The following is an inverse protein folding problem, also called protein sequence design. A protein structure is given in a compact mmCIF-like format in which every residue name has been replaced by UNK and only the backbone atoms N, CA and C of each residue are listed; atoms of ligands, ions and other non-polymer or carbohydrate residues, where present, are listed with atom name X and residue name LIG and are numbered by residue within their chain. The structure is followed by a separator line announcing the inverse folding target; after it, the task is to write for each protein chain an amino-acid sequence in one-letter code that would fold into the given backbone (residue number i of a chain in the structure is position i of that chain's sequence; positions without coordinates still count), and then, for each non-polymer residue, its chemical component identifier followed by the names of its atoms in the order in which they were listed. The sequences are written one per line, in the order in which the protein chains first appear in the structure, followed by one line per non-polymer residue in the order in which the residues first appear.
data_IF_435418318552
#
_entry.id   IF_435418318552
#
_cell.length_a   1.000
_cell.length_b   1.000
_cell.length_c   1.000
_cell.angle_alpha   90.00
_cell.angle_beta   90.00
_cell.angle_gamma   90.00
#
_symmetry.space_group_name_H-M   'P 1'
#
loop_
_entity.id
_entity.type
_entity.pdbx_description
1 polymer ?
#
# COMPACT_ATOMS: atom_id res chain seq x y z
N UNK A 1 -36.65 11.28 37.62
CA UNK A 1 -36.19 11.94 36.44
C UNK A 1 -34.67 11.83 36.87
N UNK A 2 -33.95 11.64 35.60
CA UNK A 2 -32.53 10.92 35.47
C UNK A 2 -31.92 12.23 34.65
N UNK A 3 -31.21 12.94 35.41
CA UNK A 3 -30.38 14.05 34.28
C UNK A 3 -29.18 13.30 33.83
N UNK A 4 -29.05 12.95 32.68
CA UNK A 4 -28.12 12.58 31.98
C UNK A 4 -27.39 13.61 31.86
N UNK A 5 -26.22 13.71 32.66
CA UNK A 5 -24.81 14.65 32.55
C UNK A 5 -24.23 14.33 31.09
N UNK A 6 -24.06 15.15 30.37
CA UNK A 6 -23.59 15.02 29.00
C UNK A 6 -22.10 15.60 29.71
N UNK A 7 -21.17 14.06 29.10
CA UNK A 7 -19.87 14.64 29.35
C UNK A 7 -19.09 15.70 28.92
N UNK A 8 -18.18 16.87 29.62
CA UNK A 8 -17.56 17.43 29.09
C UNK A 8 -16.84 17.03 27.12
N UNK A 9 -17.17 17.65 26.17
CA UNK A 9 -16.55 17.53 24.99
C UNK A 9 -14.77 17.49 25.34
N UNK A 10 -13.95 16.10 24.69
CA UNK A 10 -12.65 16.27 24.73
C UNK A 10 -12.00 17.31 24.11
N UNK A 11 -10.64 17.84 24.81
CA UNK A 11 -10.49 18.79 23.52
C UNK A 11 -9.90 18.43 22.26
N UNK A 12 -9.82 18.89 21.26
CA UNK A 12 -9.43 18.37 20.09
C UNK A 12 -8.36 18.13 19.56
N UNK A 13 -7.14 17.72 19.98
CA UNK A 13 -6.33 16.84 20.15
C UNK A 13 -6.50 15.58 20.35
N UNK A 14 -7.09 15.30 22.14
CA UNK A 14 -7.24 14.25 22.61
C UNK A 14 -8.40 13.68 22.32
N UNK A 15 -9.66 14.18 21.54
CA UNK A 15 -10.63 13.67 20.51
C UNK A 15 -9.81 12.97 18.72
N UNK A 16 -8.79 13.29 18.50
CA UNK A 16 -8.09 13.45 17.41
C UNK A 16 -6.96 11.69 18.09
N UNK A 17 -6.44 11.90 19.08
CA UNK A 17 -5.79 10.63 19.45
C UNK A 17 -6.67 9.71 19.64
N UNK A 18 -7.70 10.00 20.63
CA UNK A 18 -8.90 8.90 20.44
C UNK A 18 -9.07 8.40 18.88
N UNK A 19 -9.15 8.99 18.00
CA UNK A 19 -9.66 8.42 16.73
C UNK A 19 -8.56 7.76 15.97
N UNK A 20 -7.37 8.24 16.34
CA UNK A 20 -6.66 7.53 15.93
C UNK A 20 -6.27 6.41 16.39
N UNK A 21 -6.13 6.05 17.34
CA UNK A 21 -6.46 4.80 18.60
C UNK A 21 -7.45 3.47 17.99
N UNK A 22 -8.69 4.33 17.02
CA UNK A 22 -9.64 3.28 16.43
C UNK A 22 -9.27 2.59 15.20
N UNK A 23 -9.82 1.46 15.46
CA UNK A 23 -9.51 0.35 14.40
C UNK A 23 -10.10 1.05 13.01
N UNK A 24 -9.67 0.91 11.90
CA UNK A 24 -9.81 1.56 10.79
C UNK A 24 -10.96 1.64 10.50
N UNK A 25 -11.63 3.05 10.40
CA UNK A 25 -12.80 2.89 9.96
C UNK A 25 -13.50 2.94 8.68
N UNK A 26 -13.93 2.80 7.34
CA UNK A 26 -14.27 2.29 5.92
C UNK A 26 -14.12 3.63 5.16
N UNK A 27 -14.03 4.88 5.83
CA UNK A 27 -13.70 6.12 5.53
C UNK A 27 -12.06 6.14 5.61
N UNK A 28 -11.42 6.48 6.66
CA UNK A 28 -10.27 6.09 6.70
C UNK A 28 -9.66 5.43 5.46
N UNK A 29 -10.08 3.92 5.61
CA UNK A 29 -9.53 2.89 4.51
C UNK A 29 -9.62 3.71 3.01
N UNK A 30 -10.99 4.13 2.59
CA UNK A 30 -11.08 4.43 1.58
C UNK A 30 -10.27 5.95 1.27
N UNK A 31 -9.87 7.01 2.27
CA UNK A 31 -9.01 8.64 1.86
C UNK A 31 -7.87 7.68 1.59
N UNK A 32 -7.38 6.50 2.73
CA UNK A 32 -5.93 6.36 2.77
C UNK A 32 -5.98 5.60 1.09
N UNK A 33 -7.02 5.06 1.06
CA UNK A 33 -6.42 4.29 -0.77
C UNK A 33 -6.52 5.25 -2.02
N UNK A 34 -7.13 6.28 -2.21
CA UNK A 34 -6.86 7.57 -2.58
C UNK A 34 -6.00 7.72 -2.55
N UNK A 35 -5.67 8.27 -1.56
CA UNK A 35 -4.08 8.96 -1.65
C UNK A 35 -2.96 8.39 -2.31
N UNK A 36 -2.93 7.23 -1.64
CA UNK A 36 -1.76 6.04 -2.39
C UNK A 36 -2.12 5.81 -3.43
N UNK A 37 -3.12 6.00 -4.21
CA UNK A 37 -3.32 5.85 -5.49
C UNK A 37 -2.92 6.98 -6.06
N UNK A 38 -3.15 8.04 -5.84
CA UNK A 38 -3.11 9.28 -6.49
C UNK A 38 -1.03 9.78 -6.43
N UNK A 39 -0.54 9.21 -5.08
CA UNK A 39 0.58 9.30 -4.95
C UNK A 39 1.24 8.44 -6.37
N UNK A 40 0.74 7.10 -6.55
CA UNK A 40 1.61 6.31 -7.89
C UNK A 40 1.29 6.78 -8.84
N UNK A 41 -0.29 7.55 -9.36
CA UNK A 41 -0.54 7.53 -10.73
C UNK A 41 0.41 8.61 -11.13
N UNK A 42 0.42 9.81 -10.03
CA UNK A 42 1.80 10.84 -10.30
C UNK A 42 2.80 10.55 -11.09
N UNK A 43 3.06 9.65 -10.37
CA UNK A 43 4.53 8.72 -10.96
C UNK A 43 4.60 8.39 -12.31
N UNK A 44 3.20 7.56 -12.60
CA UNK A 44 3.41 7.10 -13.87
C UNK A 44 3.04 7.91 -15.13
N UNK A 45 2.27 9.04 -14.74
CA UNK A 45 2.16 10.06 -16.05
C UNK A 45 3.44 11.20 -15.84
N UNK A 46 4.35 11.05 -14.67
CA UNK A 46 5.87 11.48 -15.18
C UNK A 46 6.55 10.99 -15.88
N UNK A 47 6.64 9.77 -15.44
CA UNK A 47 7.33 8.75 -16.09
C UNK A 47 7.38 8.47 -17.37
N UNK A 48 5.94 8.82 -17.96
CA UNK A 48 5.86 8.77 -19.49
C UNK A 48 6.33 10.35 -20.22
N UNK A 49 7.40 10.16 -20.20
CA UNK A 49 8.13 11.38 -20.88
C UNK A 49 7.89 10.65 -22.28
N UNK A 50 7.69 11.15 -23.09
CA UNK A 50 7.78 10.97 -25.40
C UNK A 50 9.21 11.10 -25.58
N UNK A 51 9.53 9.91 -25.97
CA UNK A 51 11.07 9.89 -26.68
C UNK A 51 11.11 11.12 -27.40
N UNK A 52 12.30 11.48 -27.67
CA UNK A 52 12.55 12.42 -28.17
C UNK A 52 12.55 11.90 -29.73
N UNK A 53 11.59 12.93 -30.63
CA UNK A 53 11.62 12.39 -31.45
C UNK A 53 12.69 13.01 -32.77
N UNK A 54 13.39 11.92 -32.80
CA UNK A 54 14.46 11.49 -34.37
C UNK A 54 14.24 10.75 -35.35
N UNK A 55 13.25 11.42 -36.11
CA UNK A 55 13.49 10.45 -37.60
C UNK A 55 13.80 10.04 -38.70
N UNK A 56 12.59 8.67 -38.55
CA UNK A 56 12.86 7.81 -39.90
C UNK A 56 13.57 7.03 -39.66
N UNK A 57 13.07 5.40 -39.93
CA UNK A 57 13.50 4.77 -41.42
C UNK A 57 12.22 3.68 -41.35
N UNK A 58 11.56 3.47 -42.03
CA UNK A 58 10.95 1.85 -42.83
C UNK A 58 10.43 1.15 -41.97
N UNK A 59 9.44 0.47 -42.60
CA UNK A 59 8.15 -0.63 -41.58
C UNK A 59 8.83 -1.56 -41.73
N UNK A 60 7.85 -2.71 -41.44
CA UNK A 60 6.98 -3.41 -41.62
C UNK A 60 5.60 -3.42 -40.69
N UNK A 61 4.19 -3.94 -41.27
CA UNK A 61 3.51 -3.76 -40.58
C UNK A 61 3.36 -5.22 -39.76
N UNK A 62 2.85 -5.01 -38.83
CA UNK A 62 2.69 -6.50 -38.08
C UNK A 62 1.52 -6.27 -37.14
N UNK A 63 0.49 -6.54 -37.61
CA UNK A 63 -0.46 -7.53 -36.85
C UNK A 63 -1.20 -7.21 -35.29
N UNK A 64 -2.48 -6.83 -35.11
CA UNK A 64 -3.53 -7.07 -34.11
C UNK A 64 -2.54 -7.76 -32.84
N UNK A 65 -2.54 -6.74 -32.40
CA UNK A 65 -1.68 -6.88 -30.77
C UNK A 65 -2.98 -7.53 -30.15
N UNK A 66 -2.91 -9.44 -30.29
CA UNK A 66 -4.34 -9.98 -29.29
C UNK A 66 -3.99 -9.45 -28.01
N UNK A 67 -5.01 -9.37 -27.46
CA UNK A 67 -4.16 -9.51 -25.56
C UNK A 67 -3.89 -10.72 -25.52
N UNK A 68 -2.88 -10.81 -25.09
CA UNK A 68 -2.07 -11.88 -24.96
C UNK A 68 -2.39 -12.46 -23.66
N UNK A 69 -3.35 -13.86 -23.22
CA UNK A 69 -3.75 -14.02 -22.11
C UNK A 69 -3.22 -14.15 -20.50
N UNK A 70 -3.19 -13.72 -19.85
CA UNK A 70 -2.93 -14.34 -18.46
C UNK A 70 -1.11 -14.16 -17.65
N UNK A 71 -1.01 -13.11 -17.81
CA UNK A 71 -0.01 -12.84 -16.74
C UNK A 71 -0.72 -12.27 -15.73
N UNK A 72 -0.75 -13.40 -14.40
CA UNK A 72 -1.31 -13.71 -12.91
C UNK A 72 -1.57 -11.75 -12.58
N UNK A 73 -2.82 -11.18 -13.39
CA UNK A 73 -3.43 -10.02 -13.03
C UNK A 73 -3.48 -9.69 -11.11
N UNK A 74 -2.04 -9.18 -10.73
CA UNK A 74 -2.26 -8.65 -9.44
C UNK A 74 -3.75 -7.69 -9.17
N UNK A 75 -3.78 -8.28 -7.78
CA UNK A 75 -5.54 -7.18 -7.68
C UNK A 75 -4.59 -5.65 -7.76
N UNK A 76 -6.21 -5.00 -7.89
CA UNK A 76 -6.19 -3.67 -8.10
C UNK A 76 -5.49 -2.90 -6.77
N UNK A 77 -5.02 -1.91 -6.84
CA UNK A 77 -4.35 -1.51 -5.16
C UNK A 77 -5.70 -1.28 -3.76
N UNK A 78 -6.65 -0.79 -4.89
CA UNK A 78 -7.73 -0.16 -3.58
C UNK A 78 -8.88 -1.73 -2.90
N UNK A 79 -8.83 -2.91 -3.84
CA UNK A 79 -9.38 -4.20 -2.79
C UNK A 79 -8.50 -4.58 -2.30
N UNK A 80 -7.34 -4.52 -2.14
CA UNK A 80 -5.38 -4.54 -1.85
C UNK A 80 -5.61 -4.05 -0.63
N UNK A 81 -5.93 -2.68 -0.43
CA UNK A 81 -5.45 -1.96 0.72
C UNK A 81 -7.21 -2.21 1.63
N UNK A 82 -8.19 -2.38 1.48
CA UNK A 82 -9.49 -2.63 2.26
C UNK A 82 -9.07 -4.07 3.15
N UNK A 83 -8.84 -4.77 1.89
CA UNK A 83 -8.40 -6.06 2.36
C UNK A 83 -7.48 -6.42 3.69
N UNK A 84 -6.73 -6.21 3.44
CA UNK A 84 -5.10 -5.97 3.59
C UNK A 84 -5.74 -5.30 5.16
N UNK A 85 -5.83 -4.01 5.15
CA UNK A 85 -6.43 -3.44 6.16
C UNK A 85 -7.94 -4.22 7.45
N UNK A 86 -8.68 -4.46 6.65
CA UNK A 86 -9.52 -5.15 7.53
C UNK A 86 -9.44 -6.36 7.88
N UNK A 87 -8.32 -7.31 7.54
CA UNK A 87 -8.02 -8.31 8.45
C UNK A 87 -6.77 -8.42 8.99
N UNK A 88 -5.87 -7.87 8.98
CA UNK A 88 -4.78 -7.35 9.93
C UNK A 88 -5.23 -6.26 10.79
N UNK A 89 -6.62 -5.86 11.36
CA UNK A 89 -6.84 -5.20 11.99
C UNK A 89 -6.20 -3.67 12.82
N UNK A 90 -5.81 -3.11 11.36
CA UNK A 90 -4.96 -1.95 11.58
C UNK A 90 -5.36 -0.72 12.10
N UNK A 91 -5.25 0.17 12.79
CA UNK A 91 -5.47 1.31 13.47
C UNK A 91 -5.58 2.67 12.18
N UNK A 92 -5.88 3.50 12.60
CA UNK A 92 -6.05 5.00 11.95
C UNK A 92 -4.52 5.63 11.71
N UNK A 93 -4.00 5.32 13.25
CA UNK A 93 -2.80 5.88 13.32
C UNK A 93 -1.78 5.52 12.19
N UNK A 94 -1.98 3.75 12.48
CA UNK A 94 -1.06 3.30 11.27
C UNK A 94 -0.96 3.64 10.30
N UNK A 95 -2.56 3.69 9.56
CA UNK A 95 -2.87 4.13 7.83
C UNK A 95 -2.22 5.36 7.57
N UNK A 96 -2.59 6.31 8.32
CA UNK A 96 -1.98 7.82 8.48
C UNK A 96 -0.46 7.66 7.96
N UNK A 97 0.40 7.04 8.92
CA UNK A 97 1.91 6.84 9.12
C UNK A 97 1.99 6.19 7.93
N UNK A 98 1.59 4.64 7.27
CA UNK A 98 1.99 3.96 6.04
C UNK A 98 1.35 5.13 5.03
N UNK A 99 0.53 5.86 4.75
CA UNK A 99 0.58 7.16 3.84
C UNK A 99 1.78 8.02 3.73
N UNK A 100 1.89 8.74 4.89
CA UNK A 100 3.58 9.69 4.80
C UNK A 100 4.68 8.75 4.22
N UNK A 101 4.95 7.55 5.09
CA UNK A 101 6.10 6.81 4.38
C UNK A 101 5.86 6.78 3.21
N UNK A 102 4.91 6.03 2.64
CA UNK A 102 4.52 5.71 0.99
C UNK A 102 5.14 7.07 0.38
N UNK A 103 4.66 8.45 0.95
CA UNK A 103 5.21 9.47 0.33
C UNK A 103 6.33 9.74 -0.33
N UNK A 104 6.92 9.66 1.40
CA UNK A 104 8.51 9.89 1.67
C UNK A 104 9.03 8.88 0.70
N UNK A 105 8.89 7.69 0.59
CA UNK A 105 9.64 6.71 -0.47
C UNK A 105 9.35 7.15 -1.71
N UNK A 106 8.66 7.38 -2.21
CA UNK A 106 7.94 7.78 -3.55
C UNK A 106 8.80 8.59 -3.79
N UNK A 107 9.11 10.13 -2.78
CA UNK A 107 9.87 11.02 -3.49
C UNK A 107 11.51 10.58 -3.49
N UNK A 108 11.61 9.82 -3.07
CA UNK A 108 13.20 9.11 -3.14
C UNK A 108 13.53 8.20 -4.15
N UNK A 109 12.71 7.69 -4.94
CA UNK A 109 12.41 6.39 -5.42
C UNK A 109 12.84 7.20 -7.25
N UNK A 110 14.35 6.12 -7.93
CA UNK A 110 14.85 6.79 -9.26
C UNK A 110 13.89 7.05 -10.11
N UNK A 111 13.45 7.55 -11.20
CA UNK A 111 12.56 7.85 -12.77
C UNK A 111 12.78 6.54 -12.90
N UNK A 112 11.13 5.35 -13.26
CA UNK A 112 10.86 4.07 -13.71
C UNK A 112 11.05 3.20 -12.66
N UNK A 113 11.38 3.27 -11.26
CA UNK A 113 11.48 1.71 -9.93
C UNK A 113 10.22 1.65 -10.05
N UNK A 114 8.82 2.21 -10.39
CA UNK A 114 7.89 1.65 -10.62
C UNK A 114 7.14 0.75 -11.50
N UNK A 115 8.29 0.68 -12.46
CA UNK A 115 8.08 -0.38 -13.44
C UNK A 115 7.81 -1.90 -13.80
N UNK A 116 8.04 -2.61 -12.11
CA UNK A 116 7.57 -3.76 -12.19
C UNK A 116 6.78 -3.45 -11.72
N UNK A 117 6.05 -4.78 -12.28
CA UNK A 117 4.61 -5.20 -11.58
C UNK A 117 4.89 -5.53 -10.32
N UNK A 118 3.52 -4.72 -9.34
CA UNK A 118 3.46 -5.23 -8.11
C UNK A 118 4.11 -4.23 -7.08
N UNK A 119 5.76 -3.73 -7.88
CA UNK A 119 6.17 -2.71 -6.95
C UNK A 119 5.39 -1.71 -6.36
N UNK A 120 4.18 -1.38 -6.82
CA UNK A 120 2.90 -0.29 -5.44
C UNK A 120 2.57 -0.86 -4.11
N UNK A 121 2.34 -2.49 -4.81
CA UNK A 121 2.19 -3.67 -3.63
C UNK A 121 2.95 -4.01 -2.32
N UNK A 122 4.27 -3.59 -2.84
CA UNK A 122 5.36 -4.35 -2.22
C UNK A 122 5.55 -3.03 -1.64
N UNK A 123 6.00 -1.63 -2.39
CA UNK A 123 5.76 -0.78 -1.06
C UNK A 123 5.04 -0.27 0.06
N UNK A 124 3.28 -0.29 -0.80
CA UNK A 124 2.73 -0.41 0.55
C UNK A 124 3.14 -1.47 1.65
N UNK A 125 3.07 -2.60 1.03
CA UNK A 125 3.35 -3.27 2.35
C UNK A 125 4.30 -3.27 3.24
N UNK A 126 5.64 -2.76 2.83
CA UNK A 126 6.69 -2.01 3.49
C UNK A 126 6.39 -0.93 4.63
N UNK A 127 5.93 -0.04 3.97
CA UNK A 127 5.60 1.06 4.71
C UNK A 127 4.17 1.05 5.82
N UNK A 128 3.33 -0.11 5.49
CA UNK A 128 2.22 -0.32 6.11
C UNK A 128 2.84 -1.35 7.51
N UNK A 129 3.88 -2.33 7.54
CA UNK A 129 4.56 -2.85 8.50
C UNK A 129 5.41 -2.12 9.54
N UNK A 130 5.84 -1.37 8.44
CA UNK A 130 6.96 -0.52 9.43
C UNK A 130 5.54 0.27 10.53
N UNK A 131 5.18 1.07 10.09
CA UNK A 131 3.86 2.24 10.16
C UNK A 131 3.33 1.39 12.00
N UNK A 132 2.89 0.02 11.82
CA UNK A 132 2.52 -0.21 12.45
C UNK A 132 3.32 -0.55 13.51
N UNK A 133 4.59 -1.16 13.07
CA UNK A 133 5.56 -1.28 14.41
C UNK A 133 6.09 -0.07 15.28
N UNK A 134 6.16 0.82 14.75
CA UNK A 134 6.24 2.09 14.85
C UNK A 134 5.16 2.82 15.81
N UNK A 135 3.91 2.50 15.55
CA UNK A 135 2.39 3.13 16.58
C UNK A 135 2.33 2.37 17.51
N UNK A 136 2.58 0.80 17.02
CA UNK A 136 1.42 0.03 18.07
C UNK A 136 2.76 -0.85 18.88
N UNK A 137 2.97 -0.78 20.49
CA UNK A 137 3.61 -0.99 20.83
C UNK A 137 3.82 -2.51 21.24
N UNK A 138 2.81 -3.37 20.62
CA UNK A 138 2.63 -4.95 20.77
C UNK A 138 2.84 -5.29 19.17
N UNK A 139 3.32 -4.56 18.24
CA UNK A 139 3.58 -5.15 16.89
C UNK A 139 3.16 -6.49 16.53
N UNK A 140 1.56 -6.64 16.55
CA UNK A 140 1.32 -7.64 16.01
C UNK A 140 1.39 -7.76 14.61
N UNK A 141 1.23 -7.48 13.77
CA UNK A 141 1.66 -7.17 12.32
C UNK A 141 3.35 -7.75 11.70
N UNK A 142 3.27 -8.91 11.80
CA UNK A 142 4.30 -9.75 11.29
C UNK A 142 4.63 -9.94 9.87
N UNK A 143 5.46 -10.01 8.99
CA UNK A 143 6.11 -11.10 7.89
C UNK A 143 4.77 -12.26 7.75
N UNK A 144 4.63 -12.98 8.58
CA UNK A 144 3.89 -14.36 8.48
C UNK A 144 2.71 -13.41 8.17
N UNK A 145 2.19 -12.95 9.26
CA UNK A 145 0.71 -12.59 9.29
C UNK A 145 0.53 -11.90 8.30
N UNK A 146 0.54 -10.89 7.53
CA UNK A 146 0.65 -10.60 5.84
C UNK A 146 0.74 -11.30 5.13
N UNK A 147 1.64 -12.59 5.48
CA UNK A 147 2.06 -13.73 3.85
C UNK A 147 0.65 -14.73 4.39
N UNK A 148 0.45 -14.76 5.46
CA UNK A 148 -1.01 -15.77 5.59
C UNK A 148 -1.90 -15.21 5.10
N UNK A 149 -2.34 -13.63 5.60
CA UNK A 149 -3.58 -13.10 5.01
C UNK A 149 -3.95 -12.95 3.80
N UNK A 150 -2.68 -12.90 2.80
CA UNK A 150 -2.91 -12.55 1.24
C UNK A 150 -2.87 -14.03 0.96
N UNK A 151 -2.64 -15.20 1.36
CA UNK A 151 -2.22 -16.34 1.11
C UNK A 151 -4.22 -16.62 1.13
N UNK A 152 -5.02 -16.51 1.66
CA UNK A 152 -6.16 -16.68 2.22
C UNK A 152 -7.15 -15.67 1.46
N UNK A 153 -6.33 -14.31 0.94
CA UNK A 153 -7.30 -13.74 -0.15
C UNK A 153 -8.00 -14.08 -1.45
N UNK A 154 -9.33 -14.12 -1.07
CA UNK A 154 -10.65 -15.11 -2.52
C UNK A 154 -9.55 -15.19 -4.17
N UNK A 155 -9.64 -13.36 -4.51
CA UNK A 155 -8.92 -13.07 -5.87
C UNK A 155 -7.64 -13.55 -6.03
N UNK A 156 -6.29 -13.84 -4.92
CA UNK A 156 -4.99 -14.35 -4.61
C UNK A 156 -5.43 -16.17 -4.75
N UNK A 157 -6.40 -16.29 -4.22
CA UNK A 157 -6.92 -17.82 -3.70
C UNK A 157 -6.98 -18.94 -4.83
N UNK A 158 -7.83 -18.11 -6.09
CA UNK A 158 -7.97 -18.97 -6.95
C UNK A 158 -6.72 -18.84 -7.87
N UNK A 159 -5.87 -17.72 -7.64
CA UNK A 159 -4.29 -17.60 -7.78
C UNK A 159 -3.48 -18.32 -7.69
N UNK A 160 -3.43 -18.98 -6.52
CA UNK A 160 -3.31 -19.66 -5.73
C UNK A 160 -3.20 -21.03 -5.86
N UNK A 161 -4.27 -21.35 -6.05
CA UNK A 161 -4.64 -23.03 -6.42
C UNK A 161 -4.14 -23.02 -7.92
N UNK A 162 -4.52 -22.30 -8.90
CA UNK A 162 -3.54 -22.22 -9.90
C UNK A 162 -2.24 -21.82 -9.99
N UNK A 163 -1.28 -21.86 -8.92
CA UNK A 163 -0.22 -21.58 -8.68
C UNK A 163 0.05 -23.04 -8.15
N UNK A 164 -0.21 -23.35 -7.25
CA UNK A 164 -0.54 -25.11 -6.76
C UNK A 164 -0.18 -26.27 -7.58
N UNK A 165 -0.88 -25.98 -8.59
CA UNK A 165 -1.32 -26.64 -10.11
C UNK A 165 -0.39 -26.29 -11.12
N UNK A 166 0.09 -25.37 -10.94
CA UNK A 166 0.74 -24.38 -12.29
C UNK A 166 2.07 -24.41 -12.06
N UNK A 167 2.69 -23.99 -13.75
CA UNK A 167 4.01 -24.26 -14.13
C UNK A 167 4.51 -23.05 -13.41
N UNK A 168 5.94 -22.64 -13.99
CA UNK A 168 7.14 -21.66 -13.16
C UNK A 168 6.58 -19.99 -13.29
N UNK A 169 6.26 -19.88 -14.57
CA UNK A 169 5.77 -18.44 -14.84
C UNK A 169 4.83 -17.96 -13.55
N UNK A 170 3.82 -18.84 -13.00
CA UNK A 170 2.18 -18.04 -11.96
C UNK A 170 3.25 -18.27 -10.69
N UNK A 171 4.65 -19.05 -10.54
CA UNK A 171 5.33 -18.82 -8.73
C UNK A 171 5.65 -17.55 -8.92
N UNK A 172 6.30 -16.97 -10.29
CA UNK A 172 6.95 -15.48 -10.44
C UNK A 172 6.21 -14.28 -10.42
N UNK A 173 4.51 -14.22 -10.37
CA UNK A 173 3.85 -13.35 -9.51
C UNK A 173 3.48 -13.20 -8.64
N UNK A 174 3.65 -13.92 -7.54
CA UNK A 174 3.19 -13.98 -6.34
C UNK A 174 4.50 -14.09 -5.40
N UNK A 175 5.68 -14.06 -5.87
CA UNK A 175 6.85 -15.00 -5.05
C UNK A 175 7.36 -13.58 -3.85
N UNK A 176 6.46 -12.09 -3.98
CA UNK A 176 7.14 -11.65 -3.13
C UNK A 176 5.54 -11.15 -2.01
N UNK A 177 4.78 -12.19 -2.05
CA UNK A 177 4.13 -12.42 -1.13
C UNK A 177 4.57 -13.62 0.00
N UNK A 178 5.68 -13.96 -0.10
CA UNK A 178 6.58 -15.33 0.97
C UNK A 178 7.09 -14.36 2.11
N UNK A 179 6.59 -15.36 3.17
CA UNK A 179 6.96 -14.40 4.36
C UNK A 179 8.67 -13.95 4.80
N UNK A 180 9.78 -14.60 4.26
CA UNK A 180 10.71 -14.49 3.81
C UNK A 180 11.17 -12.93 3.05
N UNK A 181 10.14 -13.10 2.33
CA UNK A 181 9.80 -11.92 0.59
C UNK A 181 9.49 -10.30 1.73
N UNK A 182 8.17 -10.69 2.41
CA UNK A 182 7.84 -9.56 3.38
C UNK A 182 8.42 -8.83 4.32
N UNK A 183 9.56 -9.80 4.90
CA UNK A 183 10.94 -9.48 5.94
C UNK A 183 11.97 -8.64 4.89
N UNK A 184 12.11 -9.44 3.86
CA UNK A 184 12.94 -8.40 2.53
C UNK A 184 12.97 -7.35 2.02
N UNK A 185 11.68 -7.04 1.98
CA UNK A 185 10.51 -5.54 1.52
C UNK A 185 10.82 -4.67 2.84
N UNK A 186 10.33 -5.43 3.88
CA UNK A 186 10.46 -4.33 5.35
C UNK A 186 11.80 -3.95 5.67
N UNK A 187 12.86 -4.93 5.26
CA UNK A 187 14.23 -4.10 5.46
C UNK A 187 14.65 -3.24 4.31
N UNK A 188 14.40 -3.60 3.48
CA UNK A 188 14.61 -2.78 1.70
C UNK A 188 13.86 -1.42 1.91
N UNK A 189 12.33 -1.38 2.38
CA UNK A 189 12.37 -0.18 2.71
C UNK A 189 12.70 0.73 4.32
N UNK A 190 12.98 0.04 5.14
CA UNK A 190 13.81 1.05 6.30
C UNK A 190 15.18 1.57 5.82
N UNK A 191 16.11 0.64 5.11
CA UNK A 191 17.51 1.25 3.93
C UNK A 191 16.73 2.39 3.62
N UNK A 192 15.59 2.63 2.27
CA UNK A 192 15.64 3.69 1.60
C UNK A 192 15.45 4.62 1.49
N UNK A 193 14.35 4.45 3.30
CA UNK A 193 13.74 5.35 4.29
C UNK A 193 14.80 6.33 5.16
N UNK A 194 15.89 5.65 5.20
CA UNK A 194 17.36 6.39 6.11
C UNK A 194 17.32 6.16 7.47
N UNK A 195 16.21 5.26 8.03
CA UNK A 195 15.55 5.00 9.16
C UNK A 195 14.79 6.44 9.69
N UNK A 196 14.58 7.36 8.56
CA UNK A 196 13.73 8.59 8.97
C UNK A 196 12.09 8.33 8.98
N UNK A 197 11.79 7.47 10.17
CA UNK A 197 11.07 7.25 10.59
C UNK A 197 10.06 8.24 11.58
N UNK A 198 10.77 9.29 11.97
CA UNK A 198 9.68 10.16 12.80
C UNK A 198 8.72 11.18 12.04
N UNK A 199 7.76 11.18 12.16
CA UNK A 199 6.92 11.82 11.46
C UNK A 199 6.15 13.21 12.33
N UNK A 200 5.96 14.40 11.81
CA UNK A 200 5.20 15.28 12.72
C UNK A 200 3.96 15.40 12.23
N UNK A 201 3.59 16.69 13.42
CA UNK A 201 1.83 17.02 13.14
C UNK A 201 2.00 17.19 12.06
N UNK A 202 2.59 18.59 11.85
CA UNK A 202 2.52 18.95 10.38
C UNK A 202 2.58 17.82 9.27
N UNK A 203 2.92 16.69 8.85
CA UNK A 203 3.42 15.89 8.12
C UNK A 203 1.77 15.08 8.35
N UNK A 204 1.52 15.34 9.31
CA UNK A 204 -0.16 14.23 9.25
C UNK A 204 -1.46 14.70 8.90
N UNK A 205 -1.07 15.73 9.35
CA UNK A 205 -2.07 16.81 8.99
C UNK A 205 -2.62 17.03 7.33
N UNK A 206 -1.89 17.05 6.21
CA UNK A 206 -1.79 16.84 5.10
C UNK A 206 -2.64 15.82 5.17
N UNK A 207 -2.98 14.71 5.55
CA UNK A 207 -3.41 13.30 5.60
C UNK A 207 -4.53 12.95 5.96
N UNK A 208 -5.03 13.91 6.80
CA UNK A 208 -6.36 13.94 7.52
C UNK A 208 -7.45 14.02 6.80
N UNK A 209 -8.54 12.92 7.21
CA UNK A 209 -9.82 13.10 6.12
C UNK A 209 -10.41 15.00 6.48
N UNK A 210 -10.76 15.67 5.36
CA UNK A 210 -11.52 16.69 5.88
C UNK A 210 -12.50 16.81 6.75
N UNK A 211 -13.25 15.62 7.35
CA UNK A 211 -14.21 15.31 8.28
C UNK A 211 -13.71 15.10 8.99
N UNK A 212 -12.81 14.97 10.26
CA UNK A 212 -12.33 14.15 11.21
C UNK A 212 -12.58 15.67 12.27
#
# INVERSE_FOLDING_TARGET
MSTVTALPMPPPRLALLAELSQPSSPLWIQHTTRQVTSIFQAYTAVTQLPPPATTSFTSPPSLSRSPTPSCATLPPLIPFVQYLVSVCQITNASLLYATVYTRRLHARLPAGALSKPGAVHRIFVGALLLAHKYVEDAATLTPRKIANTLMRWPALSSAWSRIALGGPATRQALWWAYPAEIARIERAFLKLMDFQLYVSEEDMAEFLPEES
#
